data_IF_628419907343
#
_entry.id   IF_628419907343
#
_cell.length_a   1.000
_cell.length_b   1.000
_cell.length_c   1.000
_cell.angle_alpha   90.00
_cell.angle_beta   90.00
_cell.angle_gamma   90.00
#
_symmetry.space_group_name_H-M   'P 1'
#
loop_
_entity.id
_entity.type
_entity.pdbx_description
1 polymer ?
#
# COMPACT_ATOMS: atom_id res chain seq x y z
N UNK A 1 25.52 -3.72 -14.26
CA UNK A 1 25.25 -4.77 -13.06
C UNK A 1 24.32 -6.24 -13.61
N UNK A 2 25.06 -7.33 -13.35
CA UNK A 2 24.46 -8.83 -13.56
C UNK A 2 23.82 -8.95 -11.88
N UNK A 3 22.77 -9.55 -11.59
CA UNK A 3 22.49 -10.94 -10.99
C UNK A 3 21.95 -12.18 -11.26
N UNK A 4 22.96 -12.87 -10.73
CA UNK A 4 22.33 -14.06 -10.93
C UNK A 4 21.56 -15.01 -9.51
N UNK A 5 20.66 -16.00 -10.25
CA UNK A 5 19.58 -16.91 -9.49
C UNK A 5 19.57 -18.34 -9.99
N UNK A 6 19.46 -18.48 -8.69
CA UNK A 6 19.34 -19.95 -8.89
C UNK A 6 18.26 -20.85 -9.29
N UNK A 7 18.33 -21.83 -10.44
CA UNK A 7 16.97 -21.56 -11.33
C UNK A 7 15.49 -22.06 -10.49
N UNK A 8 15.53 -22.92 -9.25
CA UNK A 8 14.03 -22.91 -8.92
C UNK A 8 13.26 -22.09 -7.84
N UNK A 9 14.32 -20.78 -7.56
CA UNK A 9 14.15 -19.90 -6.40
C UNK A 9 13.80 -18.39 -7.21
N UNK A 10 14.32 -18.25 -8.42
CA UNK A 10 14.53 -17.49 -9.17
C UNK A 10 13.34 -16.61 -9.41
N UNK A 11 11.55 -17.09 -9.11
CA UNK A 11 10.79 -16.79 -10.11
C UNK A 11 10.13 -15.37 -10.53
N UNK A 12 9.04 -15.43 -10.55
CA UNK A 12 8.14 -14.23 -11.60
C UNK A 12 8.52 -13.13 -10.12
N UNK A 13 8.86 -13.29 -9.15
CA UNK A 13 8.61 -12.02 -7.68
C UNK A 13 10.39 -12.03 -7.56
N UNK A 14 11.25 -12.35 -7.79
CA UNK A 14 13.04 -11.99 -7.92
C UNK A 14 12.95 -11.02 -9.19
N UNK A 15 12.56 -11.20 -10.39
CA UNK A 15 12.38 -10.79 -11.42
C UNK A 15 11.61 -9.31 -11.31
N UNK A 16 10.46 -9.44 -10.85
CA UNK A 16 9.19 -8.02 -10.20
C UNK A 16 10.69 -7.38 -9.32
N UNK A 17 11.15 -7.56 -8.43
CA UNK A 17 11.78 -6.74 -7.38
C UNK A 17 12.95 -6.26 -8.51
N UNK A 18 14.07 -6.73 -8.80
CA UNK A 18 14.62 -6.34 -9.65
C UNK A 18 13.95 -5.46 -11.15
N UNK A 19 13.10 -5.36 -11.18
CA UNK A 19 12.10 -4.45 -12.30
C UNK A 19 11.99 -3.67 -11.07
N UNK A 20 11.64 -3.02 -10.07
CA UNK A 20 11.14 -2.21 -8.96
C UNK A 20 12.24 -1.48 -8.58
N UNK A 21 13.49 -1.91 -8.71
CA UNK A 21 14.92 -1.60 -7.86
C UNK A 21 15.18 -0.46 -9.70
N UNK A 22 14.82 -1.68 -10.68
CA UNK A 22 15.96 -0.51 -11.84
C UNK A 22 15.14 0.31 -11.70
N UNK A 23 13.61 0.82 -12.32
CA UNK A 23 12.93 1.82 -12.33
C UNK A 23 13.03 2.52 -11.47
N UNK A 24 12.86 2.26 -10.26
CA UNK A 24 12.91 3.11 -8.59
C UNK A 24 14.36 3.87 -8.62
N UNK A 25 15.73 3.27 -8.56
CA UNK A 25 16.77 3.68 -8.93
C UNK A 25 17.57 4.24 -10.13
N UNK A 26 17.08 3.83 -11.17
CA UNK A 26 17.34 4.15 -12.45
C UNK A 26 18.85 3.45 -12.60
N UNK A 27 18.75 2.39 -11.98
CA UNK A 27 20.49 1.66 -12.33
C UNK A 27 19.58 0.24 -13.83
N UNK A 28 21.15 0.28 -14.82
CA UNK A 28 20.93 -1.10 -15.53
C UNK A 28 21.19 -2.35 -15.15
N UNK A 29 20.04 -3.24 -14.42
CA UNK A 29 20.18 -4.36 -14.42
C UNK A 29 20.10 -5.46 -15.40
N UNK A 30 21.15 -6.57 -15.52
CA UNK A 30 20.70 -7.68 -16.13
C UNK A 30 20.93 -9.06 -15.70
N UNK A 31 19.84 -9.53 -15.80
CA UNK A 31 19.60 -11.21 -14.75
C UNK A 31 20.06 -12.21 -15.47
N UNK A 32 21.11 -13.34 -14.96
CA UNK A 32 20.86 -14.53 -15.81
C UNK A 32 20.50 -15.23 -14.67
N UNK A 33 20.27 -16.52 -14.93
CA UNK A 33 19.59 -17.91 -13.81
C UNK A 33 20.43 -18.86 -14.94
N UNK A 34 20.88 -19.67 -13.43
CA UNK A 34 21.34 -21.22 -13.60
C UNK A 34 20.39 -22.12 -14.55
N UNK A 35 21.20 -23.30 -15.52
CA UNK A 35 19.98 -24.28 -15.64
C UNK A 35 20.55 -25.51 -15.02
N UNK A 36 19.24 -26.11 -14.95
CA UNK A 36 18.99 -27.28 -14.06
C UNK A 36 18.44 -27.50 -12.48
N UNK A 37 18.08 -26.57 -11.72
CA UNK A 37 17.87 -27.03 -10.76
C UNK A 37 19.14 -26.17 -9.35
N UNK A 38 20.66 -26.22 -9.98
CA UNK A 38 21.72 -25.85 -9.45
C UNK A 38 21.53 -24.55 -8.65
N UNK A 39 22.82 -24.46 -8.11
CA UNK A 39 23.03 -23.02 -7.41
C UNK A 39 24.45 -22.26 -8.18
N UNK A 40 24.94 -21.34 -8.12
CA UNK A 40 26.11 -21.00 -8.62
C UNK A 40 27.58 -21.76 -8.76
N UNK A 41 27.54 -21.61 -7.06
CA UNK A 41 28.39 -22.12 -6.91
C UNK A 41 28.49 -24.25 -7.36
N UNK A 42 27.53 -24.88 -7.49
CA UNK A 42 27.82 -26.06 -8.08
C UNK A 42 27.68 -25.96 -9.73
N UNK A 43 27.00 -24.81 -10.36
CA UNK A 43 27.49 -24.71 -11.54
C UNK A 43 28.48 -24.28 -12.38
N UNK A 44 29.33 -23.22 -11.11
CA UNK A 44 30.85 -23.14 -11.25
C UNK A 44 31.64 -24.22 -11.10
N UNK A 45 31.49 -24.78 -10.55
CA UNK A 45 32.42 -26.10 -10.01
C UNK A 45 32.28 -27.35 -11.27
N UNK A 46 30.98 -27.56 -11.28
CA UNK A 46 30.63 -28.92 -12.41
C UNK A 46 31.06 -28.08 -13.69
N UNK A 47 30.59 -26.76 -14.28
CA UNK A 47 30.67 -26.36 -15.78
C UNK A 47 32.11 -25.71 -15.82
N UNK A 48 32.86 -25.10 -15.04
CA UNK A 48 34.13 -24.42 -14.83
C UNK A 48 33.96 -22.86 -14.95
N UNK A 49 35.03 -22.10 -15.08
CA UNK A 49 35.01 -20.77 -15.25
C UNK A 49 34.41 -19.99 -16.54
N UNK A 50 34.71 -21.06 -18.03
CA UNK A 50 34.47 -20.86 -19.39
C UNK A 50 33.17 -20.37 -19.22
N UNK A 51 32.59 -21.57 -18.92
CA UNK A 51 30.70 -21.59 -18.94
C UNK A 51 30.15 -20.99 -18.22
N UNK A 52 30.34 -20.21 -16.74
CA UNK A 52 29.96 -19.31 -15.95
C UNK A 52 30.36 -17.99 -16.42
N UNK A 53 31.29 -17.99 -16.89
CA UNK A 53 31.40 -16.32 -17.57
C UNK A 53 30.91 -16.08 -18.84
N UNK A 54 30.49 -17.37 -19.89
CA UNK A 54 29.36 -17.54 -20.78
C UNK A 54 27.99 -17.17 -20.65
N UNK A 55 27.79 -17.49 -19.14
CA UNK A 55 26.39 -17.42 -18.58
C UNK A 55 26.20 -16.09 -18.03
N UNK A 56 27.22 -15.43 -17.79
CA UNK A 56 26.99 -13.95 -16.98
C UNK A 56 26.78 -13.10 -18.17
N UNK A 57 27.58 -13.30 -19.27
CA UNK A 57 27.88 -12.36 -20.91
C UNK A 57 26.00 -12.71 -21.57
N UNK A 58 25.01 -14.10 -21.28
CA UNK A 58 24.27 -14.22 -21.64
C UNK A 58 23.15 -13.73 -20.82
N UNK A 59 23.59 -13.25 -19.62
CA UNK A 59 22.43 -12.76 -18.87
C UNK A 59 21.62 -11.40 -19.54
N UNK A 60 20.33 -11.33 -19.83
CA UNK A 60 19.28 -10.65 -20.58
C UNK A 60 18.67 -9.04 -19.75
N UNK A 61 18.42 -8.18 -20.40
CA UNK A 61 18.08 -6.97 -19.38
C UNK A 61 16.60 -7.82 -18.51
N UNK A 62 15.95 -7.13 -17.62
CA UNK A 62 14.90 -7.49 -16.43
C UNK A 62 13.78 -7.54 -17.18
N UNK A 63 13.26 -6.18 -18.41
CA UNK A 63 12.07 -6.73 -19.13
C UNK A 63 12.32 -7.99 -19.91
N UNK A 64 13.26 -8.87 -20.67
CA UNK A 64 13.13 -9.81 -21.54
C UNK A 64 13.25 -10.91 -20.70
N UNK A 65 14.10 -10.68 -19.52
CA UNK A 65 14.06 -11.92 -18.53
C UNK A 65 12.76 -12.13 -17.94
N UNK A 66 11.82 -11.06 -17.76
CA UNK A 66 10.45 -11.06 -17.15
C UNK A 66 9.35 -11.88 -18.11
N UNK A 67 9.14 -11.51 -19.15
CA UNK A 67 8.84 -11.72 -20.59
C UNK A 67 9.48 -12.92 -20.57
N UNK A 68 10.62 -13.92 -20.92
CA UNK A 68 10.62 -15.26 -21.25
C UNK A 68 9.97 -16.17 -19.79
N UNK A 69 10.17 -15.67 -18.77
CA UNK A 69 9.11 -16.16 -17.51
C UNK A 69 8.06 -16.41 -17.61
N UNK A 70 7.36 -15.41 -17.73
CA UNK A 70 6.23 -15.29 -18.35
C UNK A 70 5.38 -16.68 -19.11
N UNK A 71 6.36 -16.46 -20.41
CA UNK A 71 6.03 -17.22 -21.24
C UNK A 71 6.40 -18.45 -21.41
N UNK A 72 7.36 -18.61 -19.99
CA UNK A 72 7.58 -20.64 -19.85
C UNK A 72 6.29 -20.94 -18.98
N UNK A 73 5.94 -20.01 -18.23
CA UNK A 73 5.03 -19.98 -17.10
C UNK A 73 3.30 -20.70 -17.88
N UNK A 74 3.14 -19.26 -19.08
CA UNK A 74 1.93 -19.46 -19.69
C UNK A 74 1.72 -20.20 -21.00
N UNK A 75 3.42 -20.65 -20.99
CA UNK A 75 3.63 -21.35 -22.94
C UNK A 75 3.62 -22.62 -23.28
N UNK A 76 3.31 -23.59 -22.43
CA UNK A 76 2.88 -24.79 -22.74
C UNK A 76 2.62 -25.57 -23.85
N UNK A 77 1.78 -24.38 -24.59
CA UNK A 77 0.51 -25.10 -25.39
C UNK A 77 0.52 -23.94 -26.75
N UNK A 78 1.68 -23.04 -26.85
CA UNK A 78 1.51 -21.49 -28.12
C UNK A 78 0.17 -21.21 -28.29
N UNK A 79 -0.72 -21.42 -27.25
CA UNK A 79 -2.42 -20.79 -27.63
C UNK A 79 -2.47 -19.10 -27.77
N UNK A 80 -2.54 -18.67 -28.52
CA UNK A 80 -3.35 -17.16 -28.75
C UNK A 80 -3.85 -17.29 -27.38
N UNK A 81 -4.93 -17.73 -26.50
CA UNK A 81 -5.39 -17.31 -25.27
C UNK A 81 -3.86 -17.34 -23.83
N UNK A 82 -3.05 -18.24 -24.35
CA UNK A 82 -1.92 -18.44 -23.18
C UNK A 82 -1.41 -17.54 -23.10
N UNK A 83 -0.69 -16.64 -24.54
CA UNK A 83 0.16 -15.50 -25.66
C UNK A 83 -0.03 -14.32 -24.91
N UNK A 84 -1.98 -14.30 -24.92
CA UNK A 84 -2.41 -12.78 -24.30
C UNK A 84 -2.53 -12.85 -22.78
N UNK A 85 -2.65 -13.77 -22.13
CA UNK A 85 -2.39 -13.77 -20.52
C UNK A 85 -1.11 -13.00 -19.98
N UNK A 86 0.25 -14.05 -20.61
CA UNK A 86 1.15 -13.52 -20.60
C UNK A 86 1.53 -12.13 -21.21
N UNK A 87 0.82 -11.14 -21.87
CA UNK A 87 1.22 -9.98 -22.54
C UNK A 87 0.08 -9.07 -21.34
N UNK A 88 -0.64 -9.65 -20.97
CA UNK A 88 -1.60 -9.39 -19.62
C UNK A 88 -1.15 -8.90 -18.69
N UNK A 89 -0.38 -10.12 -18.23
CA UNK A 89 0.23 -9.80 -17.08
C UNK A 89 1.39 -9.51 -17.10
N UNK A 90 2.13 -9.28 -18.48
CA UNK A 90 3.55 -8.57 -18.46
C UNK A 90 3.49 -7.09 -18.17
N UNK A 91 2.41 -6.75 -18.71
CA UNK A 91 1.86 -5.16 -18.99
C UNK A 91 1.49 -4.61 -17.36
N UNK A 92 1.00 -5.63 -16.76
CA UNK A 92 0.75 -5.35 -15.36
C UNK A 92 1.47 -4.98 -14.38
N UNK A 93 2.71 -5.55 -14.71
CA UNK A 93 3.71 -5.81 -13.86
C UNK A 93 4.81 -5.02 -14.01
N UNK A 94 4.84 -3.91 -15.38
CA UNK A 94 5.57 -3.01 -15.90
C UNK A 94 4.23 -1.57 -15.22
N UNK A 95 2.74 -1.70 -15.42
CA UNK A 95 2.32 -0.89 -15.21
C UNK A 95 2.66 -0.17 -13.31
N UNK A 96 2.11 -1.35 -12.50
CA UNK A 96 2.87 -1.51 -11.21
C UNK A 96 4.11 -0.43 -10.77
N UNK A 97 4.97 -1.36 -11.71
CA UNK A 97 6.46 -0.87 -11.46
C UNK A 97 6.76 0.92 -11.93
N UNK A 98 6.09 0.90 -13.08
CA UNK A 98 6.10 2.43 -14.00
C UNK A 98 5.34 3.31 -12.21
N UNK A 99 4.11 3.06 -11.88
CA UNK A 99 3.61 3.71 -10.70
C UNK A 99 4.43 4.49 -9.78
N UNK A 100 5.15 3.25 -8.89
CA UNK A 100 6.04 3.39 -7.92
C UNK A 100 7.17 3.84 -7.98
N UNK A 101 7.56 3.90 -9.22
CA UNK A 101 9.16 4.37 -9.63
C UNK A 101 9.16 5.91 -9.89
N UNK A 102 8.19 6.74 -9.83
CA UNK A 102 8.18 7.90 -10.10
C UNK A 102 8.92 8.45 -11.59
N UNK A 103 8.74 7.34 -12.75
CA UNK A 103 9.56 7.26 -14.38
C UNK A 103 9.21 8.46 -14.87
N UNK A 104 10.48 9.05 -15.45
CA UNK A 104 10.47 10.46 -16.00
C UNK A 104 9.04 9.91 -17.35
N UNK A 105 9.34 11.00 -18.12
CA UNK A 105 8.65 10.91 -19.83
C UNK A 105 9.37 10.26 -20.61
N UNK A 106 10.80 10.56 -20.65
CA UNK A 106 11.57 10.29 -21.27
C UNK A 106 12.23 8.85 -21.11
N UNK A 107 12.70 8.43 -19.75
CA UNK A 107 12.38 6.92 -19.36
C UNK A 107 11.48 6.25 -19.85
N UNK A 108 10.17 6.65 -19.61
CA UNK A 108 8.83 5.60 -19.80
C UNK A 108 9.04 5.44 -21.72
N UNK A 109 8.88 6.20 -22.59
CA UNK A 109 9.28 6.42 -23.99
C UNK A 109 10.78 5.35 -24.02
N UNK A 110 11.41 5.48 -23.54
CA UNK A 110 12.20 4.20 -23.75
C UNK A 110 11.91 2.72 -23.33
N UNK A 111 11.40 2.83 -21.72
CA UNK A 111 10.76 1.51 -21.75
C UNK A 111 9.73 0.95 -22.79
N UNK A 112 9.52 1.79 -22.87
CA UNK A 112 8.24 1.48 -24.44
C UNK A 112 8.57 0.81 -25.66
N UNK A 113 9.61 1.46 -26.10
CA UNK A 113 10.17 1.78 -27.06
C UNK A 113 11.03 -0.17 -26.96
N UNK A 114 11.45 -0.46 -25.83
CA UNK A 114 12.23 -1.75 -25.37
C UNK A 114 11.19 -3.02 -25.03
N UNK A 115 10.48 -2.61 -24.56
CA UNK A 115 9.19 -3.71 -24.41
C UNK A 115 8.00 -4.23 -25.98
N UNK A 116 8.43 -3.06 -26.82
CA UNK A 116 7.60 -2.96 -27.90
C UNK A 116 8.43 -3.92 -28.32
N UNK A 117 10.04 -4.02 -28.72
CA UNK A 117 11.18 -5.10 -29.56
C UNK A 117 10.63 -6.46 -28.76
N UNK A 118 10.45 -6.48 -27.39
CA UNK A 118 10.43 -7.36 -26.35
C UNK A 118 9.03 -8.87 -27.01
N UNK A 119 7.80 -8.35 -26.92
CA UNK A 119 6.94 -8.67 -27.10
C UNK A 119 6.27 -8.64 -28.50
N UNK A 120 6.57 -7.79 -29.06
CA UNK A 120 6.17 -7.55 -30.57
C UNK A 120 4.83 -6.86 -30.97
N UNK A 121 4.60 -5.69 -29.74
CA UNK A 121 3.23 -4.94 -30.06
C UNK A 121 4.02 -3.50 -30.41
N UNK A 122 2.94 -2.87 -31.29
CA UNK A 122 3.28 -1.27 -31.15
C UNK A 122 2.95 -0.52 -30.00
N UNK A 123 4.13 0.60 -29.98
CA UNK A 123 4.48 1.43 -29.16
C UNK A 123 2.98 2.18 -29.25
N UNK A 124 2.09 2.39 -29.95
CA UNK A 124 0.95 3.36 -29.13
C UNK A 124 -0.04 2.56 -28.74
N UNK A 125 -0.31 0.80 -28.57
CA UNK A 125 -1.04 -0.12 -27.97
C UNK A 125 -0.61 0.03 -26.76
N UNK A 126 0.92 -0.66 -26.58
CA UNK A 126 1.36 -0.40 -25.22
C UNK A 126 1.23 0.83 -24.47
N UNK A 127 1.23 1.74 -25.12
CA UNK A 127 0.82 3.11 -24.47
C UNK A 127 -0.46 3.50 -24.26
N UNK A 128 -1.55 2.89 -24.52
CA UNK A 128 -2.80 3.40 -24.30
C UNK A 128 -2.69 1.86 -23.34
N UNK A 129 -2.55 1.00 -23.14
CA UNK A 129 -2.83 0.03 -22.23
C UNK A 129 -2.17 0.26 -20.95
N UNK A 130 -1.39 0.50 -21.15
CA UNK A 130 0.03 1.09 -19.76
C UNK A 130 -1.06 2.36 -19.01
N UNK A 131 -1.82 3.33 -19.99
CA UNK A 131 -1.97 4.59 -19.32
C UNK A 131 -3.71 3.79 -18.81
N UNK A 132 -4.40 3.08 -19.68
CA UNK A 132 -5.68 2.54 -18.88
C UNK A 132 -5.35 1.59 -17.90
N UNK A 133 -4.41 1.40 -17.47
CA UNK A 133 -3.73 0.21 -16.36
C UNK A 133 -3.12 1.15 -15.25
N UNK A 134 -2.79 2.45 -15.57
CA UNK A 134 -2.36 3.45 -14.17
C UNK A 134 -3.16 4.01 -13.94
N UNK A 135 -4.60 4.81 -14.88
CA UNK A 135 -5.80 4.79 -14.52
C UNK A 135 -6.54 4.18 -13.64
N UNK A 136 -6.47 3.10 -13.77
CA UNK A 136 -7.37 2.22 -13.60
C UNK A 136 -6.44 1.65 -11.54
N UNK A 137 -5.51 1.62 -10.95
CA UNK A 137 -4.55 2.07 -10.22
C UNK A 137 -4.67 2.99 -9.44
N UNK A 138 -4.95 4.48 -10.02
CA UNK A 138 -4.82 5.71 -9.89
C UNK A 138 -6.55 5.74 -9.45
N UNK A 139 -7.77 5.24 -10.07
CA UNK A 139 -9.42 5.29 -10.09
C UNK A 139 -9.27 4.35 -8.64
N UNK A 140 -8.73 2.78 -8.42
CA UNK A 140 -8.45 2.16 -7.16
C UNK A 140 -8.12 2.82 -6.19
N UNK A 141 -7.03 3.20 -6.36
CA UNK A 141 -6.45 4.63 -5.40
C UNK A 141 -7.22 5.55 -4.68
N UNK A 142 -7.54 6.37 -5.53
CA UNK A 142 -8.88 7.30 -5.49
C UNK A 142 -10.05 6.66 -5.17
N UNK A 143 -10.51 5.52 -5.35
CA UNK A 143 -12.20 4.90 -4.74
C UNK A 143 -11.39 4.22 -3.72
N UNK A 144 -10.30 3.69 -3.48
CA UNK A 144 -9.72 3.52 -1.24
C UNK A 144 -9.63 4.68 -0.67
N UNK A 145 -9.08 5.78 -1.32
CA UNK A 145 -8.81 7.25 -0.80
C UNK A 145 -10.34 7.78 -0.52
N UNK A 146 -11.47 7.98 -1.55
CA UNK A 146 -12.60 8.25 -1.67
C UNK A 146 -13.61 7.70 -0.75
N UNK A 147 -13.83 6.16 -1.01
CA UNK A 147 -14.45 5.49 -0.25
C UNK A 147 -13.77 5.83 1.50
N UNK A 148 -12.26 5.97 1.37
CA UNK A 148 -12.19 6.51 2.45
C UNK A 148 -12.52 7.54 3.04
N UNK A 149 -12.95 8.93 2.14
CA UNK A 149 -13.42 10.34 2.08
C UNK A 149 -14.47 10.11 2.14
N UNK A 150 -15.38 9.30 2.32
CA UNK A 150 -17.08 9.38 1.31
C UNK A 150 -17.90 7.80 2.36
N UNK A 151 -17.73 7.96 3.33
CA UNK A 151 -18.55 8.39 4.62
C UNK A 151 -17.92 9.57 5.35
N UNK A 152 -18.45 10.88 4.59
CA UNK A 152 -18.58 12.12 5.87
C UNK A 152 -19.02 11.48 6.91
N UNK A 153 -18.20 10.94 7.66
CA UNK A 153 -18.68 10.73 9.52
C UNK A 153 -19.75 11.95 9.97
N UNK A 154 -20.87 12.49 9.84
CA UNK A 154 -21.11 13.31 10.73
C UNK A 154 -20.82 13.34 11.82
N UNK A 155 -20.25 14.03 12.27
CA UNK A 155 -19.92 15.07 13.51
C UNK A 155 -20.59 16.07 13.92
N UNK A 156 -21.98 16.35 12.87
CA UNK A 156 -22.61 17.54 13.80
C UNK A 156 -22.24 18.74 13.34
N UNK A 157 -22.67 19.89 13.54
CA UNK A 157 -21.80 21.22 13.04
C UNK A 157 -22.63 22.44 14.01
N UNK A 158 -21.77 22.96 13.76
CA UNK A 158 -22.10 24.11 15.36
C UNK A 158 -20.58 24.48 16.72
N UNK A 159 -20.91 25.19 17.21
CA UNK A 159 -19.82 25.19 18.17
C UNK A 159 -19.88 24.24 19.32
N UNK A 160 -21.25 23.01 19.85
CA UNK A 160 -21.14 22.27 21.04
C UNK A 160 -20.65 21.42 19.79
N UNK A 161 -21.24 20.83 18.60
CA UNK A 161 -20.45 19.66 17.51
C UNK A 161 -19.42 19.58 17.56
N UNK A 162 -18.66 21.06 18.00
CA UNK A 162 -17.38 21.12 17.73
C UNK A 162 -16.65 20.55 19.21
N UNK A 163 -17.13 21.53 20.32
CA UNK A 163 -16.73 20.80 21.62
C UNK A 163 -17.22 19.68 22.27
N UNK A 164 -18.35 18.63 21.22
CA UNK A 164 -18.32 16.97 21.76
C UNK A 164 -17.00 16.73 20.99
N UNK A 165 -16.61 16.74 20.03
CA UNK A 165 -15.23 15.97 19.07
C UNK A 165 -14.14 16.94 19.91
N UNK A 166 -13.86 17.48 20.70
CA UNK A 166 -12.34 18.19 21.10
C UNK A 166 -12.53 17.55 22.16
N UNK A 167 -13.34 17.16 23.20
CA UNK A 167 -13.79 16.54 24.54
C UNK A 167 -13.14 14.81 23.97
N UNK A 168 -13.57 14.14 22.73
CA UNK A 168 -13.31 12.50 22.42
C UNK A 168 -11.97 12.82 22.19
N UNK A 169 -11.58 13.53 21.41
CA UNK A 169 -10.22 13.53 20.56
C UNK A 169 -9.01 13.85 21.82
N UNK A 170 -9.37 15.02 22.89
CA UNK A 170 -8.62 14.89 23.69
C UNK A 170 -8.41 13.59 25.09
N UNK A 171 -9.46 12.97 25.38
CA UNK A 171 -9.67 11.83 25.47
C UNK A 171 -8.73 10.67 25.10
N UNK A 172 -9.12 10.32 23.97
CA UNK A 172 -8.51 9.02 23.36
C UNK A 172 -6.67 9.28 22.98
N UNK A 173 -6.57 10.42 23.43
CA UNK A 173 -4.96 10.97 23.51
C UNK A 173 -4.11 10.97 24.57
N UNK A 174 -4.89 11.96 25.52
CA UNK A 174 -4.77 11.41 27.41
C UNK A 174 -5.64 10.84 27.80
N UNK A 175 -5.80 9.71 27.76
CA UNK A 175 -7.04 9.07 28.57
C UNK A 175 -6.80 8.88 29.80
N UNK A 176 -5.66 9.44 30.78
CA UNK A 176 -5.93 9.52 32.26
C UNK A 176 -6.64 10.86 32.89
N UNK A 177 -6.77 11.81 31.51
CA UNK A 177 -7.81 12.85 32.00
C UNK A 177 -9.37 12.68 32.09
N UNK A 178 -9.46 11.82 32.10
CA UNK A 178 -11.22 11.10 32.16
C UNK A 178 -10.93 10.84 33.97
N UNK A 179 -10.11 10.35 34.35
CA UNK A 179 -10.53 10.35 36.26
C UNK A 179 -10.94 11.75 36.73
N UNK A 180 -10.54 12.95 36.05
CA UNK A 180 -10.81 14.31 36.42
C UNK A 180 -12.38 14.71 35.92
N UNK A 181 -12.86 14.30 34.87
CA UNK A 181 -13.97 14.39 34.27
C UNK A 181 -15.41 13.15 34.76
N UNK A 182 -14.78 12.03 34.66
CA UNK A 182 -15.48 10.88 34.70
C UNK A 182 -17.18 11.06 35.75
N UNK A 183 -16.79 12.28 36.57
CA UNK A 183 -18.17 12.32 37.75
C UNK A 183 -18.87 13.89 37.26
N UNK A 184 -18.17 14.11 35.79
CA UNK A 184 -19.38 15.35 35.26
C UNK A 184 -19.48 15.06 33.72
N UNK A 185 -18.98 13.91 33.13
CA UNK A 185 -19.60 13.39 31.82
C UNK A 185 -20.02 11.80 31.54
N UNK A 186 -20.85 12.23 30.71
CA UNK A 186 -21.84 10.64 30.34
C UNK A 186 -21.86 11.15 29.05
N UNK A 187 -22.15 9.32 28.04
CA UNK A 187 -21.86 9.89 27.13
C UNK A 187 -23.28 9.85 26.56
N UNK A 188 -24.31 10.76 26.85
CA UNK A 188 -25.22 11.12 27.44
C UNK A 188 -25.45 12.78 27.11
N UNK A 189 -24.39 13.55 27.06
CA UNK A 189 -23.88 14.11 27.34
C UNK A 189 -23.83 14.61 25.23
N UNK A 190 -23.60 13.99 24.94
CA UNK A 190 -22.93 14.29 23.41
C UNK A 190 -24.44 13.48 22.45
N UNK A 191 -24.72 14.60 22.01
CA UNK A 191 -26.36 14.73 21.00
C UNK A 191 -25.94 14.83 19.71
N UNK A 192 -24.56 14.29 18.74
CA UNK A 192 -24.37 13.46 18.16
C UNK A 192 -24.07 11.68 18.06
N UNK A 193 -25.06 11.61 17.19
CA UNK A 193 -25.05 9.73 17.46
C UNK A 193 -23.78 8.70 17.56
N UNK A 194 -23.05 9.06 16.47
CA UNK A 194 -21.60 8.95 16.36
C UNK A 194 -20.77 9.10 17.45
N UNK A 195 -20.99 10.09 17.87
CA UNK A 195 -20.10 10.72 19.11
C UNK A 195 -20.35 10.40 20.77
N UNK A 196 -21.85 10.28 20.36
CA UNK A 196 -22.44 9.23 22.03
C UNK A 196 -22.07 7.90 21.75
N UNK A 197 -21.92 7.24 20.73
CA UNK A 197 -21.85 5.63 20.47
C UNK A 197 -19.94 5.85 20.80
N UNK A 198 -19.12 6.40 20.22
CA UNK A 198 -17.57 6.59 20.59
C UNK A 198 -17.44 6.89 21.66
N UNK A 199 -18.35 7.98 22.99
CA UNK A 199 -18.12 7.88 24.17
C UNK A 199 -18.12 7.16 24.72
N UNK A 200 -19.85 6.11 24.78
CA UNK A 200 -19.74 5.22 25.24
C UNK A 200 -18.74 3.77 25.54
N UNK A 201 -18.20 3.34 24.25
CA UNK A 201 -17.41 2.15 24.23
C UNK A 201 -16.02 3.32 24.86
N UNK A 202 -15.23 4.47 24.94
CA UNK A 202 -14.29 4.63 25.12
C UNK A 202 -14.67 4.60 27.11
N UNK A 203 -15.69 5.19 27.10
CA UNK A 203 -16.13 5.11 28.93
C UNK A 203 -16.13 4.07 29.59
N UNK A 204 -16.71 3.35 29.07
CA UNK A 204 -16.63 2.07 29.32
C UNK A 204 -15.64 1.30 29.33
N UNK A 205 -14.71 1.68 28.60
CA UNK A 205 -13.30 0.94 28.60
C UNK A 205 -12.57 1.77 29.22
N UNK A 206 -12.68 2.85 29.81
CA UNK A 206 -11.92 3.69 30.22
C UNK A 206 -11.59 3.95 32.01
N UNK A 207 -13.22 3.22 32.46
CA UNK A 207 -13.63 3.08 33.80
C UNK A 207 -13.16 1.63 34.21
N UNK A 208 -13.22 0.66 33.20
CA UNK A 208 -12.20 -0.61 33.33
C UNK A 208 -10.81 -0.94 33.63
N UNK A 209 -10.01 -0.05 32.61
CA UNK A 209 -8.98 0.59 32.47
C UNK A 209 -8.27 1.52 31.74
N UNK A 210 -7.66 3.01 32.93
CA UNK A 210 -7.69 4.15 32.47
C UNK A 210 -6.27 4.25 31.36
N UNK A 211 -5.99 3.15 31.82
CA UNK A 211 -4.38 3.50 30.62
C UNK A 211 -4.95 2.37 29.52
N UNK A 212 -6.40 2.39 28.92
CA UNK A 212 -6.56 1.18 28.00
C UNK A 212 -5.65 2.06 26.41
N UNK A 213 -5.56 1.24 25.32
CA UNK A 213 -4.73 1.67 24.06
C UNK A 213 -5.55 1.80 23.46
N UNK A 214 -5.38 2.32 22.22
CA UNK A 214 -6.24 2.51 21.76
C UNK A 214 -7.00 1.03 21.19
N UNK A 215 -6.37 0.27 20.85
CA UNK A 215 -6.77 -1.28 20.60
C UNK A 215 -7.48 -1.73 20.90
N UNK A 216 -7.55 -1.62 22.15
CA UNK A 216 -8.67 -1.74 23.50
C UNK A 216 -9.87 -1.28 23.52
N UNK A 217 -10.10 -0.04 22.82
CA UNK A 217 -11.03 0.66 22.44
C UNK A 217 -11.95 1.22 21.01
N UNK A 218 -10.58 0.41 20.42
CA UNK A 218 -11.36 -0.25 18.65
C UNK A 218 -11.72 -2.19 19.05
N UNK A 219 -11.40 -2.41 20.24
CA UNK A 219 -12.23 -4.05 20.23
C UNK A 219 -13.64 -3.63 20.65
N UNK A 220 -14.39 -2.60 21.25
CA UNK A 220 -15.41 -2.36 21.31
C UNK A 220 -16.56 -1.60 20.48
N UNK A 221 -15.78 -1.12 19.32
CA UNK A 221 -16.31 -0.82 17.65
C UNK A 221 -17.10 -2.10 17.37
N UNK A 222 -18.07 -1.90 16.91
CA UNK A 222 -19.03 -2.96 16.44
C UNK A 222 -19.42 -2.59 15.04
N UNK A 223 -18.76 -1.46 14.66
CA UNK A 223 -19.32 -1.51 12.78
C UNK A 223 -17.93 -0.72 12.51
N UNK A 224 -17.38 -0.49 11.42
CA UNK A 224 -16.58 -0.30 10.50
C UNK A 224 -16.65 1.92 10.39
N UNK A 225 -17.87 2.09 10.64
CA UNK A 225 -17.93 3.50 10.65
C UNK A 225 -17.15 3.99 12.26
N UNK A 226 -17.73 3.22 13.58
CA UNK A 226 -17.07 3.64 14.92
C UNK A 226 -15.85 3.46 14.76
N UNK A 227 -15.24 2.38 14.29
CA UNK A 227 -13.84 2.31 14.09
C UNK A 227 -13.18 3.36 13.43
N UNK A 228 -13.58 3.61 12.33
CA UNK A 228 -13.40 4.80 11.29
C UNK A 228 -12.81 5.93 11.95
N UNK A 229 -14.13 6.47 13.11
CA UNK A 229 -14.49 7.51 13.49
C UNK A 229 -13.24 7.46 14.75
N UNK A 230 -13.11 6.71 15.82
CA UNK A 230 -12.25 5.75 16.45
C UNK A 230 -10.76 6.80 16.05
N UNK A 231 -9.82 6.35 14.99
CA UNK A 231 -8.86 6.61 14.29
C UNK A 231 -8.85 8.13 13.88
N UNK A 232 -9.76 8.49 12.99
CA UNK A 232 -9.91 9.93 12.82
C UNK A 232 -9.68 10.93 13.95
N UNK A 233 -10.49 10.64 14.87
CA UNK A 233 -10.58 11.62 16.42
C UNK A 233 -9.40 11.30 16.91
N UNK A 234 -8.73 10.15 17.13
CA UNK A 234 -7.29 10.10 17.35
C UNK A 234 -6.47 10.74 16.58
N UNK A 235 -6.63 10.55 15.71
CA UNK A 235 -5.30 11.81 14.75
C UNK A 235 -5.49 13.04 15.10
N UNK A 236 -6.80 13.30 14.91
CA UNK A 236 -7.11 14.60 15.26
C UNK A 236 -6.83 15.27 15.94
N UNK A 237 -6.90 14.64 17.22
CA UNK A 237 -6.17 14.89 18.60
C UNK A 237 -4.55 15.49 19.04
N UNK A 238 -4.35 13.86 18.17
CA UNK A 238 -2.38 14.39 18.11
C UNK A 238 -1.75 15.33 17.59
N UNK A 239 -2.27 16.29 16.67
CA UNK A 239 -1.82 16.98 16.20
C UNK A 239 -2.29 18.53 17.71
N UNK A 240 -3.50 18.29 18.31
CA UNK A 240 -3.77 20.01 18.97
C UNK A 240 -2.76 19.90 20.54
N UNK A 241 -2.44 19.25 21.13
CA UNK A 241 -1.42 19.52 22.40
C UNK A 241 -2.70 20.43 22.94
N UNK A 242 -2.05 21.11 24.37
CA UNK A 242 -2.77 21.38 25.53
C UNK A 242 -3.96 20.93 26.16
N UNK A 243 -3.58 19.32 26.51
CA UNK A 243 -5.00 18.74 26.20
C UNK A 243 -5.99 19.05 27.43
N UNK A 244 -5.54 19.56 28.60
CA UNK A 244 -5.80 19.62 29.96
C UNK A 244 -7.17 20.78 29.70
N UNK A 245 -6.31 21.76 29.11
CA UNK A 245 -7.16 23.43 29.16
C UNK A 245 -8.22 23.14 27.75
N UNK A 246 -7.95 22.33 27.00
CA UNK A 246 -9.11 22.10 25.81
C UNK A 246 -10.26 21.61 26.35
N UNK A 247 -9.74 20.68 27.07
CA UNK A 247 -10.86 19.65 27.86
C UNK A 247 -11.61 20.28 28.60
N UNK A 248 -11.17 21.43 29.93
CA UNK A 248 -12.18 22.10 30.55
C UNK A 248 -12.58 23.32 29.56
N UNK A 249 -12.39 23.94 28.23
CA UNK A 249 -12.82 24.55 28.05
C UNK A 249 -13.70 23.98 26.77
N UNK A 250 -13.67 22.89 26.36
CA UNK A 250 -14.74 22.10 25.86
C UNK A 250 -16.14 21.50 26.97
N UNK A 251 -15.92 21.21 27.77
CA UNK A 251 -16.91 21.06 29.01
C UNK A 251 -17.44 22.61 29.22
N UNK A 252 -17.13 23.26 29.82
CA UNK A 252 -17.46 24.80 29.67
C UNK A 252 -18.76 25.00 28.55
N UNK A 253 -18.55 24.35 27.36
CA UNK A 253 -18.82 24.86 26.36
C UNK A 253 -19.95 24.21 26.07
N UNK A 254 -20.28 22.74 26.83
CA UNK A 254 -21.30 21.92 26.48
C UNK A 254 -22.76 22.00 27.49
N UNK A 255 -22.02 22.01 28.61
CA UNK A 255 -22.67 22.60 30.51
C UNK A 255 -23.51 23.52 30.18
#
# INVERSE_FOLDING_TARGET
MVLLFDSDVAGIEAANRALDVCLSQRIDIRLASVPEGKDPCDFLLAAGKERFEQLLNEAVDVFQFKWNRLTASFGSEDTLAGKRLAIEEYLQTIATALWAGNVSPIDRGLIVNQISKIIGLDSKQINAELNRRLRQAQRAASYNAENQKVQTIDYGRGLFAAAQREVLEVLLNEPKLFEIVKQKITAELFDVPILRQIAAIMFETLNTNIDASLAEILAGAESVELGSSLVELTQAGEEKGNFQARLTGALDTID
#
